data_IF_428279273163
#
_entry.id   IF_428279273163
#
_cell.length_a   1.000
_cell.length_b   1.000
_cell.length_c   1.000
_cell.angle_alpha   90.00
_cell.angle_beta   90.00
_cell.angle_gamma   90.00
#
_symmetry.space_group_name_H-M   'P 1'
#
loop_
_entity.id
_entity.type
_entity.pdbx_description
1 polymer ?
#
# COMPACT_ATOMS: atom_id res chain seq x y z
N UNK A 1 12.91 7.76 -12.35
CA UNK A 1 11.98 6.74 -11.70
C UNK A 1 10.24 6.84 -11.65
N UNK A 2 9.38 6.27 -12.44
CA UNK A 2 7.68 6.90 -12.25
C UNK A 2 7.39 5.87 -11.25
N UNK A 3 6.88 6.65 -10.19
CA UNK A 3 6.07 6.03 -9.23
C UNK A 3 4.92 6.93 -8.98
N UNK A 4 3.71 5.37 -8.86
CA UNK A 4 2.41 5.84 -8.67
C UNK A 4 2.18 5.93 -7.22
N UNK A 5 0.80 7.19 -7.20
CA UNK A 5 0.41 7.29 -5.89
C UNK A 5 -1.27 7.08 -6.15
N UNK A 6 -2.07 6.52 -5.27
CA UNK A 6 -3.19 6.61 -5.08
C UNK A 6 -4.17 5.96 -3.43
N UNK A 7 -5.37 6.13 -3.84
CA UNK A 7 -5.98 6.24 -2.41
C UNK A 7 -6.58 4.51 -2.10
N UNK A 8 -6.38 4.29 -1.05
CA UNK A 8 -7.37 2.90 -1.00
C UNK A 8 -8.52 2.88 -0.23
N UNK A 9 -9.88 3.67 -0.76
CA UNK A 9 -10.54 3.51 0.21
C UNK A 9 -11.68 2.47 0.39
N UNK A 10 -12.31 1.64 -0.36
CA UNK A 10 -12.46 -0.22 0.21
C UNK A 10 -11.72 -0.80 0.55
N UNK A 11 -12.57 -1.67 1.34
CA UNK A 11 -11.77 -2.82 2.17
C UNK A 11 -11.38 -3.95 1.37
N UNK A 12 -12.48 -4.35 -0.07
CA UNK A 12 -11.91 -5.13 -0.93
C UNK A 12 -10.30 -4.48 -1.78
N UNK A 13 -10.27 -3.28 -1.60
CA UNK A 13 -8.89 -3.17 -2.53
C UNK A 13 -7.87 -3.21 -1.54
N UNK A 14 -7.85 -2.83 -0.49
CA UNK A 14 -7.22 -3.37 1.53
C UNK A 14 -7.23 -4.28 1.20
N UNK A 15 -8.15 -5.01 1.30
CA UNK A 15 -7.60 -6.88 1.30
C UNK A 15 -6.61 -7.07 0.63
N UNK A 16 -6.26 -7.12 -0.04
CA UNK A 16 -5.03 -7.46 -1.36
C UNK A 16 -3.75 -6.96 -0.97
N UNK A 17 -3.78 -6.13 -0.10
CA UNK A 17 -2.36 -5.54 0.51
C UNK A 17 -2.22 -6.15 2.18
N UNK A 18 -3.31 -6.48 2.82
CA UNK A 18 -3.35 -6.72 3.89
C UNK A 18 -3.91 -8.48 4.49
N UNK A 19 -3.33 -8.96 3.33
CA UNK A 19 -3.68 -10.78 3.10
C UNK A 19 -2.42 -11.31 4.59
N UNK A 20 -1.73 -10.81 4.57
CA UNK A 20 -0.40 -11.51 5.75
C UNK A 20 -1.28 -10.49 6.90
N UNK A 21 -2.06 -9.70 7.22
CA UNK A 21 -1.97 -8.48 8.10
C UNK A 21 -3.33 -8.35 8.39
N UNK A 22 -4.36 -9.60 8.64
CA UNK A 22 -5.73 -9.16 9.11
C UNK A 22 -5.83 -7.57 9.89
N UNK A 23 -4.96 -7.48 10.99
CA UNK A 23 -4.89 -7.03 12.04
C UNK A 23 -5.01 -5.36 11.23
N UNK A 24 -3.79 -5.13 10.62
CA UNK A 24 -4.21 -4.13 9.68
C UNK A 24 -5.35 -3.63 8.91
N UNK A 25 -5.59 -4.55 8.36
CA UNK A 25 -7.30 -4.66 7.55
C UNK A 25 -8.53 -4.16 8.42
N UNK A 26 -8.26 -4.31 10.04
CA UNK A 26 -9.41 -4.39 10.50
C UNK A 26 -9.37 -3.06 11.25
N UNK A 27 -8.09 -2.54 11.57
CA UNK A 27 -8.22 -1.58 12.14
C UNK A 27 -8.12 -0.59 10.99
N UNK A 28 -7.20 -0.28 9.84
CA UNK A 28 -7.76 0.82 9.10
C UNK A 28 -8.92 0.45 7.63
N UNK A 29 -10.13 -0.58 8.11
CA UNK A 29 -11.00 -0.81 7.32
C UNK A 29 -11.52 0.41 6.60
N UNK A 30 -12.01 1.51 7.62
CA UNK A 30 -13.11 2.75 7.40
C UNK A 30 -12.04 3.70 7.01
N UNK A 31 -10.90 3.77 7.48
CA UNK A 31 -9.76 5.02 7.30
C UNK A 31 -9.32 5.14 5.69
N UNK A 32 -8.78 6.53 4.97
CA UNK A 32 -8.73 6.83 3.46
C UNK A 32 -7.28 6.63 3.93
N UNK A 33 -6.63 5.59 3.17
CA UNK A 33 -4.80 5.06 2.80
C UNK A 33 -4.93 5.55 1.77
N UNK A 34 -3.00 5.86 1.78
CA UNK A 34 -2.10 6.29 0.62
C UNK A 34 -1.44 5.42 0.19
N UNK A 35 -1.42 4.64 -1.33
CA UNK A 35 -1.05 3.62 -1.70
C UNK A 35 0.31 4.37 -2.82
N UNK A 36 1.48 3.92 -2.06
CA UNK A 36 2.58 4.33 -3.33
C UNK A 36 3.24 3.25 -3.84
N UNK A 37 2.96 2.79 -5.20
CA UNK A 37 3.88 2.02 -5.85
C UNK A 37 5.18 2.41 -6.18
N UNK A 38 6.71 2.11 -5.91
CA UNK A 38 7.67 2.65 -6.23
C UNK A 38 7.89 1.44 -7.62
N UNK A 39 8.59 2.19 -8.56
CA UNK A 39 9.32 1.24 -9.95
C UNK A 39 10.40 0.98 -9.79
N UNK A 40 11.43 0.32 -9.40
CA UNK A 40 12.53 0.00 -10.27
C UNK A 40 13.07 0.65 -11.55
N UNK A 41 14.72 0.30 -11.81
CA UNK A 41 15.61 1.01 -12.81
C UNK A 41 14.70 0.09 -14.22
N UNK A 42 13.88 -0.90 -13.91
CA UNK A 42 13.13 -1.36 -15.01
C UNK A 42 11.69 -1.45 -15.30
N UNK A 43 10.87 -0.23 -14.72
CA UNK A 43 10.24 0.65 -14.69
C UNK A 43 9.37 -0.77 -14.27
N UNK A 44 9.37 -1.71 -13.55
CA UNK A 44 8.10 -2.38 -12.97
C UNK A 44 8.05 -2.30 -11.28
N UNK A 45 6.57 -2.08 -10.75
CA UNK A 45 6.54 -2.30 -9.04
C UNK A 45 7.71 -2.87 -8.39
N UNK A 46 8.66 -2.48 -7.56
CA UNK A 46 9.86 -3.52 -6.85
C UNK A 46 9.14 -3.22 -5.40
N UNK A 47 8.56 -2.16 -4.96
CA UNK A 47 8.11 -1.84 -3.52
C UNK A 47 6.93 -1.02 -3.50
N UNK A 48 5.95 -1.23 -2.66
CA UNK A 48 4.79 -0.80 -2.25
C UNK A 48 4.40 -0.54 -1.08
N UNK A 49 4.67 0.81 -0.66
CA UNK A 49 4.26 1.48 0.92
C UNK A 49 2.62 1.67 0.64
N UNK A 50 2.46 1.93 2.04
CA UNK A 50 0.92 2.34 2.56
C UNK A 50 1.05 2.96 3.87
N UNK A 51 0.35 4.22 3.30
CA UNK A 51 0.68 5.65 4.70
C UNK A 51 -1.22 5.87 5.28
N UNK A 52 -0.84 6.50 6.38
CA UNK A 52 -2.10 6.74 6.64
C UNK A 52 -2.35 8.60 5.90
N UNK A 53 -3.52 9.21 5.74
CA UNK A 53 -3.77 10.38 5.12
C UNK A 53 -2.46 11.62 6.18
N UNK A 54 -2.17 11.26 7.35
CA UNK A 54 -1.37 12.06 8.00
C UNK A 54 0.17 11.94 7.70
N UNK A 55 0.40 10.53 6.61
CA UNK A 55 1.87 10.29 6.33
C UNK A 55 2.74 9.54 6.91
N UNK A 56 1.66 8.64 8.09
CA UNK A 56 2.41 7.73 8.84
C UNK A 56 2.50 6.07 8.32
N UNK A 57 4.08 5.66 7.83
CA UNK A 57 3.71 4.66 7.35
C UNK A 57 3.35 3.35 8.36
N UNK A 58 2.05 2.14 7.60
CA UNK A 58 1.55 1.95 8.16
C UNK A 58 1.73 0.15 7.75
N UNK A 59 2.34 0.24 6.64
CA UNK A 59 2.95 -1.21 5.76
C UNK A 59 3.91 -0.75 4.22
N UNK A 60 5.13 -1.62 4.39
CA UNK A 60 5.46 -1.76 3.23
C UNK A 60 5.70 -3.40 2.49
N UNK A 61 5.89 -3.60 1.29
CA UNK A 61 5.87 -4.72 0.87
C UNK A 61 6.71 -4.81 0.02
N UNK A 62 8.20 -5.39 -0.25
CA UNK A 62 8.97 -5.92 -1.55
C UNK A 62 8.58 -6.60 -2.48
N UNK A 63 8.48 -6.52 -3.82
CA UNK A 63 8.02 -7.83 -4.99
C UNK A 63 9.50 -8.02 -4.93
N UNK A 64 9.62 -9.33 -3.99
CA UNK A 64 10.85 -10.36 -4.74
C UNK A 64 10.44 -10.55 -5.86
N UNK A 65 11.69 -10.48 -6.93
CA UNK A 65 12.03 -10.90 -7.99
C UNK A 65 11.67 -12.30 -8.84
#
# INVERSE_FOLDING_TARGET
>A
VCSSCDYLKDRSTKSRYFTERPDLLDKYHNERLIRFSIKGTDGKVGKIEIYTDTGELIFERYKTK
#
